data_IF_359095124642
#
_entry.id   IF_359095124642
#
_cell.length_a   1.000
_cell.length_b   1.000
_cell.length_c   1.000
_cell.angle_alpha   90.00
_cell.angle_beta   90.00
_cell.angle_gamma   90.00
#
_symmetry.space_group_name_H-M   'P 1'
#
loop_
_entity.id
_entity.type
_entity.pdbx_description
1 polymer ?
#
# COMPACT_ATOMS: atom_id res chain seq x y z
N UNK A 1 -12.96 -3.27 -10.39
CA UNK A 1 -11.81 -3.20 -10.48
C UNK A 1 -11.06 -2.68 -11.38
N UNK A 2 -11.47 -3.86 -12.46
CA UNK A 2 -10.44 -4.05 -13.87
C UNK A 2 -10.01 -2.77 -14.39
N UNK A 3 -10.87 -1.85 -14.37
CA UNK A 3 -10.88 -0.99 -15.44
C UNK A 3 -10.20 0.00 -14.57
N UNK A 4 -10.52 0.26 -13.47
CA UNK A 4 -9.85 1.25 -12.20
C UNK A 4 -7.72 0.93 -12.59
N UNK A 5 -7.78 -0.40 -12.65
CA UNK A 5 -6.21 -0.63 -12.94
C UNK A 5 -5.68 -0.88 -13.77
N UNK A 6 -6.52 -0.84 -15.21
CA UNK A 6 -6.28 -0.31 -16.49
C UNK A 6 -5.99 0.92 -16.53
N UNK A 7 -6.43 1.61 -16.21
CA UNK A 7 -6.29 3.64 -15.75
C UNK A 7 -4.67 3.91 -15.30
N UNK A 8 -4.31 3.04 -14.18
CA UNK A 8 -3.31 3.28 -13.55
C UNK A 8 -2.32 2.61 -14.26
N UNK A 9 -2.58 1.59 -15.00
CA UNK A 9 -1.41 0.54 -15.79
C UNK A 9 -0.89 1.96 -16.88
N UNK A 10 -2.63 2.25 -17.25
CA UNK A 10 -1.87 3.74 -18.27
C UNK A 10 -1.08 4.19 -17.77
N UNK A 11 -1.98 5.00 -17.05
CA UNK A 11 -0.70 6.06 -16.22
C UNK A 11 0.90 5.64 -15.76
N UNK A 12 1.46 4.65 -15.70
CA UNK A 12 2.40 4.24 -15.61
C UNK A 12 3.33 3.93 -16.75
N UNK A 13 2.36 3.50 -17.70
CA UNK A 13 2.88 2.93 -18.90
C UNK A 13 3.21 4.53 -19.82
N UNK A 14 2.60 5.69 -19.99
CA UNK A 14 2.96 6.85 -20.05
C UNK A 14 3.67 7.94 -19.12
N UNK A 15 4.28 7.16 -18.06
CA UNK A 15 5.52 8.00 -16.96
C UNK A 15 4.77 8.74 -16.24
N UNK A 16 3.33 8.99 -15.88
CA UNK A 16 2.94 9.48 -14.89
C UNK A 16 3.47 9.17 -13.50
N UNK A 17 3.44 8.28 -13.41
CA UNK A 17 3.99 7.06 -11.89
C UNK A 17 4.97 6.41 -12.39
N UNK A 18 5.52 6.15 -11.88
CA UNK A 18 6.77 4.70 -11.99
C UNK A 18 6.16 3.42 -11.36
N UNK A 19 7.04 2.91 -10.56
CA UNK A 19 6.41 1.55 -10.09
C UNK A 19 5.61 1.96 -9.00
N UNK A 20 4.02 0.91 -9.12
CA UNK A 20 3.38 0.56 -8.10
C UNK A 20 3.12 -0.49 -7.52
N UNK A 21 2.50 0.00 -6.27
CA UNK A 21 1.36 -1.32 -5.51
C UNK A 21 0.71 -1.19 -4.63
N UNK A 22 -0.34 -1.87 -4.50
CA UNK A 22 -1.59 -2.16 -3.78
C UNK A 22 -1.10 -2.31 -2.45
N UNK A 23 -1.52 -1.50 -1.59
CA UNK A 23 -1.35 -1.71 -0.51
C UNK A 23 -2.75 -1.36 0.70
N UNK A 24 -2.35 -0.67 1.48
CA UNK A 24 -3.69 -1.09 2.71
C UNK A 24 -4.47 -2.13 3.04
N UNK A 25 -6.20 -1.60 3.16
CA UNK A 25 -6.74 -2.96 3.18
C UNK A 25 -6.90 -3.68 2.20
N UNK A 26 -7.12 -3.03 0.80
CA UNK A 26 -7.38 -4.37 -0.44
C UNK A 26 -6.17 -4.85 -0.37
N UNK A 27 -4.93 -4.08 -0.07
CA UNK A 27 -3.29 -4.96 -0.67
C UNK A 27 -4.19 -6.08 0.35
N UNK A 28 -4.38 -6.32 1.78
CA UNK A 28 -4.56 -7.14 2.81
C UNK A 28 -5.47 -8.65 2.67
N UNK A 29 -6.44 -8.06 1.27
CA UNK A 29 -7.38 -8.56 1.03
C UNK A 29 -6.64 -10.34 -0.35
N UNK A 30 -6.16 -10.10 -0.35
CA UNK A 30 -4.95 -10.70 -1.12
C UNK A 30 -4.41 -12.13 -0.53
N UNK A 31 -4.26 -11.77 0.93
CA UNK A 31 -3.56 -12.47 2.04
C UNK A 31 -4.63 -13.01 2.97
N UNK A 32 -5.83 -12.23 2.87
CA UNK A 32 -6.84 -12.95 4.24
C UNK A 32 -8.31 -12.50 3.80
N UNK A 33 -8.91 -12.86 4.46
CA UNK A 33 -10.69 -12.95 4.10
C UNK A 33 -10.65 -11.02 3.81
N UNK A 34 -11.56 -11.27 2.72
CA UNK A 34 -11.70 -9.55 2.44
C UNK A 34 -12.42 -8.79 3.51
N UNK A 35 -12.16 -7.71 3.61
CA UNK A 35 -13.04 -7.43 5.01
C UNK A 35 -13.72 -5.74 4.08
N UNK A 36 -14.58 -5.24 4.82
CA UNK A 36 -15.01 -3.86 4.21
C UNK A 36 -13.85 -3.20 4.02
N UNK A 37 -13.88 -2.54 2.91
CA UNK A 37 -12.93 -1.08 2.25
C UNK A 37 -13.71 -0.58 1.43
N UNK A 38 -13.78 0.79 1.42
CA UNK A 38 -14.55 1.56 0.43
C UNK A 38 -13.25 2.23 -0.26
N UNK A 39 -11.68 2.11 -0.09
CA UNK A 39 -10.71 3.15 -0.78
C UNK A 39 -9.67 1.67 -1.60
N UNK A 40 -8.93 1.89 -2.70
CA UNK A 40 -7.80 1.38 -3.13
C UNK A 40 -6.46 2.76 -2.61
N UNK A 41 -5.28 1.73 -1.94
CA UNK A 41 -4.35 2.83 -1.66
C UNK A 41 -3.29 2.13 -2.01
N UNK A 42 -2.94 3.17 -3.15
CA UNK A 42 -1.98 3.21 -4.64
C UNK A 42 -0.31 3.20 -4.15
N UNK A 43 0.67 2.56 -3.49
CA UNK A 43 1.73 2.98 -3.47
C UNK A 43 2.08 3.62 -4.86
N UNK A 44 3.31 4.89 -5.33
CA UNK A 44 3.36 4.65 -6.49
C UNK A 44 5.15 5.51 -6.05
N UNK A 45 5.87 4.91 -6.77
CA UNK A 45 7.19 5.90 -7.24
C UNK A 45 7.10 6.78 -8.11
N UNK A 46 7.45 8.06 -7.50
CA UNK A 46 7.64 9.52 -8.12
C UNK A 46 8.83 9.73 -8.91
N UNK A 47 9.00 9.95 -9.62
CA UNK A 47 10.32 10.29 -10.65
C UNK A 47 10.29 11.77 -10.15
N UNK A 48 11.20 12.63 -9.53
CA UNK A 48 11.39 13.69 -9.01
C UNK A 48 12.61 14.07 -10.44
N UNK A 49 11.10 15.42 -10.71
CA UNK A 49 12.18 16.68 -11.88
C UNK A 49 13.28 16.79 -11.66
N UNK A 50 14.32 16.84 -12.56
CA UNK A 50 15.63 17.47 -12.31
C UNK A 50 15.69 18.45 -11.26
N UNK A 51 16.36 18.38 -10.13
CA UNK A 51 16.68 19.66 -9.11
C UNK A 51 15.49 19.75 -8.35
N UNK A 52 14.11 19.12 -8.12
CA UNK A 52 13.34 19.28 -7.21
C UNK A 52 13.41 18.75 -5.91
N UNK A 53 13.68 18.62 -4.74
CA UNK A 53 13.95 18.45 -3.36
C UNK A 53 11.93 18.39 -2.88
N UNK A 54 10.99 18.38 -3.72
CA UNK A 54 9.77 18.34 -3.12
C UNK A 54 9.15 17.30 -4.10
N UNK A 55 8.79 15.81 -3.68
CA UNK A 55 7.76 14.80 -4.02
C UNK A 55 6.46 15.17 -4.10
N UNK A 56 5.76 15.51 -5.53
CA UNK A 56 4.40 15.93 -5.59
C UNK A 56 3.69 14.72 -6.27
N UNK A 57 2.12 14.62 -5.67
CA UNK A 57 1.22 14.09 -6.26
C UNK A 57 0.64 15.09 -7.65
N UNK A 58 0.79 16.01 -7.95
CA UNK A 58 0.40 16.85 -8.99
C UNK A 58 0.50 16.31 -10.02
N UNK A 59 1.33 16.48 -10.42
CA UNK A 59 1.07 15.02 -12.08
C UNK A 59 -0.03 14.31 -11.91
N UNK A 60 0.01 13.74 -11.09
CA UNK A 60 -0.85 12.60 -10.77
C UNK A 60 -2.37 12.73 -10.89
N UNK A 61 -2.93 14.00 -10.40
CA UNK A 61 -3.92 14.57 -10.16
C UNK A 61 -4.30 15.26 -11.53
N UNK A 62 -3.56 16.11 -11.80
CA UNK A 62 -3.81 16.90 -13.25
C UNK A 62 -3.73 15.82 -14.30
N UNK A 63 -3.37 14.93 -14.47
CA UNK A 63 -3.51 13.37 -15.52
C UNK A 63 -5.06 12.98 -15.51
N UNK A 64 -5.62 12.68 -14.01
CA UNK A 64 -6.65 12.12 -13.74
C UNK A 64 -8.07 13.07 -14.04
N UNK A 65 -7.62 14.19 -14.07
CA UNK A 65 -8.28 15.59 -14.29
C UNK A 65 -8.70 16.09 -15.30
N UNK A 66 -7.57 15.73 -16.19
CA UNK A 66 -7.38 15.81 -17.37
C UNK A 66 -8.31 15.05 -18.57
N UNK A 67 -8.09 13.86 -17.88
CA UNK A 67 -9.34 12.40 -18.33
C UNK A 67 -10.56 12.45 -17.51
N UNK A 68 -11.23 13.59 -17.22
CA UNK A 68 -12.58 13.71 -16.62
C UNK A 68 -12.89 12.77 -15.37
N UNK A 69 -11.90 12.32 -14.85
CA UNK A 69 -11.92 12.16 -13.42
C UNK A 69 -12.12 12.96 -12.34
N UNK A 70 -12.68 12.29 -11.58
CA UNK A 70 -12.95 13.70 -10.05
C UNK A 70 -12.44 13.24 -8.85
N UNK A 71 -12.14 14.50 -8.22
CA UNK A 71 -11.25 14.21 -6.78
C UNK A 71 -12.59 14.22 -5.58
N UNK A 72 -12.84 13.71 -5.00
CA UNK A 72 -13.03 13.68 -3.23
C UNK A 72 -12.35 13.78 -2.31
N UNK A 73 -11.96 14.87 -1.32
CA UNK A 73 -11.28 14.58 -0.42
C UNK A 73 -10.05 14.43 -0.83
N UNK A 74 -9.45 12.93 -0.37
CA UNK A 74 -7.96 12.86 -0.32
C UNK A 74 -8.23 11.24 -1.72
N UNK A 75 -9.35 11.43 -2.36
CA UNK A 75 -9.43 10.14 -3.65
C UNK A 75 -9.71 10.89 -4.72
N UNK A 76 -9.40 9.96 -5.51
CA UNK A 76 -10.05 10.29 -6.91
C UNK A 76 -10.94 9.02 -7.35
N UNK A 77 -11.97 9.50 -7.77
CA UNK A 77 -13.02 8.27 -8.23
C UNK A 77 -12.42 7.80 -9.71
N UNK A 78 -11.94 6.58 -9.62
CA UNK A 78 -11.49 6.26 -10.80
C UNK A 78 -12.43 4.85 -11.60
N UNK A 79 -13.43 5.13 -12.09
CA UNK A 79 -14.20 3.57 -12.96
C UNK A 79 -15.24 3.25 -11.53
N UNK A 80 -15.75 4.30 -11.00
CA UNK A 80 -16.41 4.26 -9.58
C UNK A 80 -15.54 3.50 -8.31
N UNK A 81 -14.14 3.24 -8.08
CA UNK A 81 -13.71 3.10 -7.24
C UNK A 81 -13.00 4.44 -6.54
N UNK A 82 -13.55 5.24 -5.51
CA UNK A 82 -12.48 5.92 -4.57
C UNK A 82 -10.77 5.32 -4.39
N UNK A 83 -9.58 5.90 -5.14
CA UNK A 83 -8.27 5.68 -5.12
C UNK A 83 -7.68 6.61 -4.27
N UNK A 84 -6.51 6.28 -3.55
CA UNK A 84 -5.75 6.84 -3.10
C UNK A 84 -4.42 7.25 -3.39
N UNK A 85 -3.77 8.06 -4.11
CA UNK A 85 -2.26 8.02 -4.01
C UNK A 85 -1.01 7.90 -3.04
N UNK A 86 -0.37 7.48 -2.55
CA UNK A 86 0.67 7.51 -1.62
C UNK A 86 1.75 7.67 -2.35
N UNK A 87 2.84 8.23 -2.10
CA UNK A 87 4.03 8.83 -2.76
C UNK A 87 4.69 7.99 -1.87
N UNK A 88 5.54 6.69 -2.61
CA UNK A 88 6.72 6.00 -1.57
C UNK A 88 7.76 7.17 -1.21
N UNK A 89 8.23 7.72 -0.16
CA UNK A 89 8.59 8.47 0.09
C UNK A 89 9.90 8.34 1.28
N UNK A 90 9.76 7.09 1.46
CA UNK A 90 10.37 6.29 2.49
C UNK A 90 11.12 4.98 1.97
N UNK A 91 12.38 4.85 2.88
CA UNK A 91 13.11 3.35 2.78
C UNK A 91 11.74 1.83 2.35
N UNK A 92 11.17 2.24 3.81
CA UNK A 92 10.35 0.96 3.81
C UNK A 92 9.47 0.71 2.75
N UNK A 93 8.71 2.06 2.16
CA UNK A 93 7.59 1.65 1.19
C UNK A 93 8.44 1.43 -0.17
N UNK A 94 9.52 1.95 -0.60
CA UNK A 94 10.60 2.42 -1.63
C UNK A 94 10.72 0.53 -1.15
N UNK A 95 11.14 -0.20 -0.87
CA UNK A 95 11.74 -1.53 -0.76
C UNK A 95 9.92 -2.64 -0.75
N UNK A 96 9.15 -1.68 -0.39
CA UNK A 96 7.88 -2.80 -0.49
C UNK A 96 7.71 -2.41 -1.79
N UNK A 97 7.37 -1.90 -2.89
CA UNK A 97 7.36 -1.68 -3.70
C UNK A 97 8.27 -2.21 -4.53
N UNK A 98 9.75 -2.33 -4.38
CA UNK A 98 10.43 -3.68 -5.08
C UNK A 98 10.14 -4.88 -4.83
N UNK A 99 9.78 -5.45 -3.93
CA UNK A 99 9.30 -6.32 -3.66
C UNK A 99 7.90 -7.08 -4.03
N UNK A 100 7.28 -5.99 -4.33
CA UNK A 100 5.89 -6.37 -4.29
C UNK A 100 5.55 -7.33 -5.48
N UNK A 101 4.42 -7.87 -5.13
CA UNK A 101 4.53 -9.50 -5.91
C UNK A 101 3.51 -9.07 -7.21
N UNK A 102 3.71 -9.58 -8.72
CA UNK A 102 3.12 -9.44 -9.77
C UNK A 102 1.40 -10.58 -9.40
N UNK A 103 0.52 -9.61 -9.80
CA UNK A 103 -0.96 -10.69 -9.55
C UNK A 103 -1.64 -10.02 -10.33
N UNK A 104 -2.69 -10.87 -10.83
CA UNK A 104 -4.12 -10.49 -11.56
C UNK A 104 -5.33 -10.40 -10.97
N UNK A 105 -6.13 -9.26 -10.92
CA UNK A 105 -7.35 -8.79 -10.56
C UNK A 105 -8.24 -9.08 -12.25
N UNK A 106 -8.72 -9.63 -12.29
CA UNK A 106 -10.24 -10.00 -13.07
C UNK A 106 -9.42 -9.39 -14.75
N UNK A 107 -8.82 -10.20 -15.13
CA UNK A 107 -7.51 -9.94 -16.35
C UNK A 107 -6.58 -8.83 -16.65
N UNK A 108 -6.91 -8.38 -14.99
CA UNK A 108 -5.79 -6.98 -15.42
C UNK A 108 -4.54 -7.40 -14.40
N UNK A 109 -3.50 -7.12 -15.37
CA UNK A 109 -2.40 -7.54 -14.27
C UNK A 109 -2.23 -5.97 -13.24
N UNK A 110 -1.68 -6.54 -11.92
CA UNK A 110 -1.48 -5.52 -10.75
C UNK A 110 -0.06 -5.94 -9.98
N UNK A 111 0.51 -5.13 -9.15
CA UNK A 111 1.21 -5.43 -8.11
C UNK A 111 0.45 -5.07 -7.08
N UNK A 112 0.81 -6.43 -5.54
CA UNK A 112 0.69 -6.35 -4.54
C UNK A 112 1.87 -5.98 -3.53
N UNK A 113 1.46 -4.90 -2.83
CA UNK A 113 2.59 -5.71 -1.25
C UNK A 113 2.78 -6.70 -0.90
N UNK A 114 3.90 -7.42 -0.29
CA UNK A 114 3.78 -8.18 0.25
C UNK A 114 2.90 -8.41 2.12
N UNK A 115 2.58 -9.36 2.50
CA UNK A 115 2.15 -9.12 3.58
C UNK A 115 3.06 -8.71 5.16
N UNK A 116 4.27 -8.95 4.55
CA UNK A 116 4.94 -8.44 5.91
C UNK A 116 5.23 -7.07 5.40
N UNK A 117 5.36 -6.78 4.75
CA UNK A 117 5.40 -4.77 4.17
C UNK A 117 3.90 -4.62 4.49
N UNK A 118 2.82 -4.97 4.29
CA UNK A 118 1.35 -4.49 5.08
C UNK A 118 1.72 -3.91 6.42
N UNK A 119 2.16 -5.54 7.14
CA UNK A 119 2.18 -5.60 8.25
C UNK A 119 3.18 -4.07 8.81
N UNK A 120 4.49 -4.17 7.96
CA UNK A 120 5.71 -3.37 8.78
C UNK A 120 4.84 -1.92 8.71
N UNK A 121 4.29 -1.52 7.31
CA UNK A 121 3.28 -0.31 7.13
C UNK A 121 2.68 0.16 8.01
N UNK A 122 1.62 -0.76 8.22
CA UNK A 122 0.58 -0.84 9.43
C UNK A 122 0.84 -0.45 11.12
N UNK A 123 2.09 -0.80 11.03
CA UNK A 123 2.76 -1.00 12.44
C UNK A 123 3.40 0.26 12.29
N UNK A 124 3.37 0.79 11.64
CA UNK A 124 4.27 2.72 11.41
C UNK A 124 3.70 3.70 11.98
N UNK A 125 2.65 2.96 11.10
CA UNK A 125 1.07 3.83 10.87
C UNK A 125 0.32 4.01 12.40
N UNK A 126 0.18 2.95 12.97
CA UNK A 126 -0.43 2.99 14.40
C UNK A 126 -1.74 2.90 14.52
N UNK A 127 -2.41 3.23 13.86
CA UNK A 127 -4.24 3.44 13.81
C UNK A 127 -4.54 2.42 14.42
N UNK A 128 -5.62 2.79 15.37
CA UNK A 128 -6.65 1.14 15.59
C UNK A 128 -6.61 0.06 14.51
N UNK A 129 -7.24 0.31 13.72
CA UNK A 129 -7.79 0.18 12.37
C UNK A 129 -6.34 -0.85 11.89
N UNK A 130 -4.92 -0.31 11.65
CA UNK A 130 -4.11 -0.96 11.12
C UNK A 130 -3.43 -2.02 12.11
N UNK A 131 -4.17 -1.77 13.70
CA UNK A 131 -3.50 -2.83 14.99
C UNK A 131 -4.78 -4.06 14.37
N UNK A 132 -5.86 -3.46 14.48
CA UNK A 132 -6.81 -4.83 14.16
C UNK A 132 -6.14 -5.63 12.54
N UNK A 133 -5.29 -4.92 11.75
CA UNK A 133 -5.21 -5.91 10.48
C UNK A 133 -3.60 -6.47 10.63
N UNK A 134 -3.24 -6.06 11.49
CA UNK A 134 -2.31 -6.92 11.98
C UNK A 134 -2.70 -8.22 12.70
N UNK A 135 -3.23 -7.72 13.45
CA UNK A 135 -3.84 -9.04 14.38
C UNK A 135 -4.19 -10.18 13.91
N UNK A 136 -4.88 -9.54 12.89
CA UNK A 136 -5.56 -10.70 11.34
C UNK A 136 -3.98 -11.59 10.49
N UNK A 137 -3.69 -10.56 10.32
CA UNK A 137 -2.25 -11.41 9.51
C UNK A 137 -1.88 -12.25 10.47
N UNK A 138 -1.33 -11.91 11.80
CA UNK A 138 -0.78 -13.24 12.86
C UNK A 138 -1.72 -14.28 12.89
N UNK A 139 -3.13 -13.93 13.04
CA UNK A 139 -3.78 -15.27 12.85
C UNK A 139 -3.69 -16.15 12.24
N UNK A 140 -3.89 -15.56 10.92
CA UNK A 140 -3.88 -16.45 10.16
C UNK A 140 -2.57 -17.13 9.60
N UNK A 141 -1.78 -16.48 10.09
CA UNK A 141 -0.39 -17.43 9.83
C UNK A 141 0.27 -17.44 8.38
N UNK A 142 0.05 -16.35 7.79
CA UNK A 142 0.31 -16.12 6.68
C UNK A 142 1.33 -15.87 6.33
N UNK A 143 2.46 -15.08 7.55
CA UNK A 143 3.22 -14.11 7.42
C UNK A 143 4.78 -15.19 7.55
N UNK A 144 5.91 -14.55 6.70
CA UNK A 144 7.17 -15.27 6.88
C UNK A 144 7.21 -14.77 8.12
N UNK A 145 8.10 -15.44 9.05
CA UNK A 145 8.16 -14.47 10.34
C UNK A 145 9.78 -14.24 10.06
N UNK A 146 10.79 -15.03 9.98
CA UNK A 146 12.34 -14.33 9.61
C UNK A 146 12.34 -13.34 8.67
N UNK A 147 11.20 -13.48 7.43
CA UNK A 147 10.91 -11.95 6.29
C UNK A 147 10.45 -10.88 7.33
N UNK A 148 9.96 -10.99 7.60
CA UNK A 148 9.23 -10.31 8.96
C UNK A 148 10.31 -9.30 9.64
N UNK A 149 10.94 -10.18 10.65
CA UNK A 149 11.85 -9.75 11.45
C UNK A 149 12.56 -8.69 10.78
N UNK A 150 13.26 -9.56 9.74
CA UNK A 150 14.59 -8.81 8.56
C UNK A 150 13.75 -7.43 8.61
N UNK A 151 12.68 -7.59 7.98
CA UNK A 151 12.05 -5.94 7.78
C UNK A 151 11.92 -4.71 9.10
N UNK A 152 11.27 -5.56 10.03
CA UNK A 152 11.54 -4.95 10.97
C UNK A 152 12.56 -4.23 11.46
N UNK A 153 13.64 -4.60 11.88
CA UNK A 153 14.96 -4.65 12.06
C UNK A 153 16.02 -3.59 10.83
N UNK A 154 15.32 -3.70 9.84
CA UNK A 154 15.71 -2.78 8.41
C UNK A 154 15.59 -1.30 8.90
N UNK A 155 14.06 -1.61 9.05
CA UNK A 155 13.36 -0.30 9.13
C UNK A 155 13.44 0.40 10.92
N UNK A 156 13.72 -0.31 11.25
CA UNK A 156 13.84 0.10 13.31
C UNK A 156 12.45 0.31 13.54
N UNK A 157 11.64 -0.61 13.55
CA UNK A 157 10.65 -0.94 14.02
C UNK A 157 10.22 -2.02 14.86
N UNK A 158 11.57 -2.99 15.51
CA UNK A 158 11.62 -3.83 16.38
C UNK A 158 10.55 -3.33 17.63
N UNK A 159 11.13 -2.10 18.25
CA UNK A 159 10.43 -2.06 19.79
C UNK A 159 9.07 -1.48 19.29
N UNK A 160 8.86 -1.19 18.27
CA UNK A 160 7.23 -1.25 18.23
C UNK A 160 6.62 -2.50 17.85
N UNK A 161 7.19 -3.33 17.29
CA UNK A 161 6.64 -4.88 17.12
C UNK A 161 6.13 -4.94 18.70
N UNK A 162 7.35 -5.19 19.52
CA UNK A 162 7.84 -6.00 20.99
C UNK A 162 6.48 -5.02 21.50
N UNK A 163 6.14 -3.58 21.76
CA UNK A 163 5.20 -3.11 22.50
C UNK A 163 3.74 -3.65 21.66
N UNK A 164 3.17 -3.57 20.73
CA UNK A 164 2.17 -4.54 19.83
C UNK A 164 2.60 -5.82 20.16
N UNK A 165 3.15 -6.88 20.84
CA UNK A 165 3.13 -7.98 21.43
C UNK A 165 2.50 -8.15 22.31
N UNK A 166 3.06 -7.23 23.37
CA UNK A 166 3.19 -7.02 25.09
C UNK A 166 1.60 -6.75 24.72
N UNK A 167 0.79 -5.74 23.88
CA UNK A 167 -0.69 -5.34 24.33
C UNK A 167 -1.48 -6.32 23.69
N UNK A 168 -1.39 -6.81 22.48
CA UNK A 168 -2.43 -7.25 21.65
C UNK A 168 -1.91 -9.17 21.74
N UNK A 169 -0.45 -9.31 21.90
CA UNK A 169 -0.77 -10.74 21.75
C UNK A 169 -0.33 -11.75 22.98
N UNK A 170 0.28 -11.13 24.10
CA UNK A 170 0.49 -11.40 25.59
C UNK A 170 -0.26 -10.92 26.39
N UNK A 171 -1.40 -10.24 25.74
CA UNK A 171 -2.25 -9.66 27.35
C UNK A 171 -3.61 -10.34 27.29
N UNK A 172 -3.67 -11.45 26.74
CA UNK A 172 -4.70 -12.69 26.94
C UNK A 172 -4.59 -13.79 27.22
N UNK A 173 -3.31 -14.24 27.81
CA UNK A 173 -2.60 -15.34 28.75
C UNK A 173 -3.47 -15.31 30.24
#
# INVERSE_FOLDING_TARGET
>A
MKETLAVINQMQAEGVIGRYAIGGAVGATFYLEPSATLDIDIFVALENPQGSSLVTLAPVYDYLRSRGFKSEEEHVIIEGWPVQFLPATGTLEEEALEQAVETEVEGARTRVMTGEHLVAIALRTGRAKDFARILQFVESGVLDAARLDSILKQHGLVEKWEQFEVKFLRGNL
#
